data_IF_028580784126
#
_entry.id   IF_028580784126
#
_cell.length_a   1.000
_cell.length_b   1.000
_cell.length_c   1.000
_cell.angle_alpha   90.00
_cell.angle_beta   90.00
_cell.angle_gamma   90.00
#
_symmetry.space_group_name_H-M   'P 1'
#
loop_
_entity.id
_entity.type
_entity.pdbx_description
1 polymer ?
#
# COMPACT_ATOMS: atom_id res chain seq x y z
N UNK A 1 4.34 11.21 -27.13
CA UNK A 1 4.51 10.74 -28.70
C UNK A 1 3.77 11.81 -29.62
N UNK A 2 2.45 11.51 -29.08
CA UNK A 2 1.59 12.73 -30.15
C UNK A 2 1.81 14.28 -29.76
N UNK A 3 1.81 14.70 -28.64
CA UNK A 3 2.58 15.86 -28.45
C UNK A 3 3.96 15.94 -29.08
N UNK A 4 5.21 15.24 -28.90
CA UNK A 4 6.07 15.38 -29.77
C UNK A 4 5.61 15.91 -30.72
N UNK A 5 4.84 14.52 -31.84
CA UNK A 5 4.85 15.39 -33.30
C UNK A 5 4.14 16.44 -33.81
N UNK A 6 3.42 17.00 -32.78
CA UNK A 6 3.09 18.13 -32.91
C UNK A 6 4.04 19.64 -32.84
N UNK A 7 4.92 19.44 -31.70
CA UNK A 7 5.63 19.75 -31.18
C UNK A 7 6.69 19.91 -32.26
N UNK A 8 7.43 18.75 -33.13
CA UNK A 8 8.05 18.43 -34.17
C UNK A 8 7.79 19.22 -35.69
N UNK A 9 6.10 19.32 -36.25
CA UNK A 9 5.87 20.14 -36.84
C UNK A 9 5.81 21.32 -36.77
N UNK A 10 5.53 22.02 -35.70
CA UNK A 10 6.03 23.07 -35.13
C UNK A 10 7.19 23.89 -35.64
N UNK A 11 8.03 23.01 -34.82
CA UNK A 11 9.72 23.13 -34.84
C UNK A 11 10.19 23.23 -36.50
N UNK A 12 9.56 22.55 -37.39
CA UNK A 12 9.91 22.39 -38.34
C UNK A 12 9.29 23.28 -39.31
N UNK A 13 8.24 24.29 -39.03
CA UNK A 13 7.51 25.11 -39.88
C UNK A 13 8.40 26.32 -39.43
N UNK A 14 8.99 26.78 -38.04
CA UNK A 14 9.33 27.68 -37.24
C UNK A 14 10.81 28.09 -38.27
N UNK A 15 11.51 26.54 -38.50
CA UNK A 15 13.08 26.75 -39.03
C UNK A 15 12.68 26.74 -40.87
N UNK A 16 11.65 27.25 -41.36
CA UNK A 16 11.62 27.28 -42.49
C UNK A 16 11.20 25.95 -43.40
N UNK A 17 10.07 25.56 -42.60
CA UNK A 17 10.33 23.85 -43.75
C UNK A 17 11.33 22.83 -43.95
N UNK A 18 12.35 23.12 -42.84
CA UNK A 18 13.38 21.95 -43.28
C UNK A 18 12.96 20.52 -43.10
N UNK A 19 13.36 19.75 -43.79
CA UNK A 19 13.37 18.56 -43.44
C UNK A 19 14.23 17.79 -42.29
N UNK A 20 15.24 18.43 -42.46
CA UNK A 20 16.50 17.92 -41.57
C UNK A 20 16.24 18.00 -40.10
N UNK A 21 15.74 19.50 -40.30
CA UNK A 21 15.48 19.77 -38.79
C UNK A 21 13.99 19.25 -38.29
N UNK A 22 13.06 18.99 -39.15
CA UNK A 22 12.18 18.14 -38.38
C UNK A 22 12.33 16.78 -38.47
N UNK A 23 13.20 15.82 -39.11
CA UNK A 23 13.57 14.51 -38.60
C UNK A 23 14.29 14.25 -37.85
N UNK A 24 15.64 15.87 -37.54
CA UNK A 24 16.21 15.25 -36.33
C UNK A 24 15.20 15.68 -34.91
N UNK A 25 14.40 16.60 -34.67
CA UNK A 25 13.67 16.92 -33.75
C UNK A 25 12.56 15.88 -33.41
N UNK A 26 12.54 15.23 -34.46
CA UNK A 26 11.39 13.91 -34.60
C UNK A 26 12.12 12.69 -33.79
N UNK A 27 13.26 12.14 -34.15
CA UNK A 27 14.32 11.23 -34.01
C UNK A 27 14.46 11.31 -32.72
N UNK A 28 15.11 12.27 -32.14
CA UNK A 28 15.44 12.95 -30.61
C UNK A 28 14.08 12.72 -29.84
N UNK A 29 12.93 13.31 -30.58
CA UNK A 29 11.72 13.26 -29.66
C UNK A 29 11.24 11.26 -29.18
N UNK A 30 11.82 10.93 -29.77
CA UNK A 30 10.95 9.48 -30.31
C UNK A 30 12.02 8.50 -29.46
N UNK A 31 13.33 9.06 -29.49
CA UNK A 31 14.23 8.50 -28.51
C UNK A 31 14.10 8.99 -27.36
N UNK A 32 13.78 10.08 -26.61
CA UNK A 32 13.42 10.78 -25.40
C UNK A 32 12.32 9.74 -25.26
N UNK A 33 11.22 9.78 -25.74
CA UNK A 33 9.98 9.60 -25.37
C UNK A 33 9.95 7.91 -25.11
N UNK A 34 10.51 7.00 -25.54
CA UNK A 34 11.23 5.26 -25.45
C UNK A 34 12.27 5.41 -24.14
N UNK A 35 13.57 5.85 -23.92
CA UNK A 35 14.10 6.40 -23.00
C UNK A 35 13.31 6.55 -21.60
N UNK A 36 12.03 7.44 -21.29
CA UNK A 36 11.56 7.33 -20.74
C UNK A 36 10.27 6.79 -20.08
N UNK A 37 10.23 5.68 -20.65
CA UNK A 37 9.45 5.27 -20.44
C UNK A 37 9.48 4.32 -19.04
N UNK A 38 10.18 3.53 -19.15
CA UNK A 38 10.55 3.12 -17.06
C UNK A 38 11.19 3.59 -16.27
N UNK A 39 11.05 5.12 -16.64
CA UNK A 39 11.35 6.40 -15.49
C UNK A 39 11.21 5.79 -13.57
N UNK A 40 11.54 5.23 -13.41
CA UNK A 40 11.65 4.56 -12.10
C UNK A 40 13.06 5.28 -10.77
N UNK A 41 13.66 5.76 -11.45
CA UNK A 41 14.91 6.65 -10.77
C UNK A 41 15.25 7.68 -11.84
N UNK A 42 15.94 8.62 -10.60
CA UNK A 42 16.22 10.31 -11.13
C UNK A 42 16.96 10.00 -12.09
N UNK A 43 17.88 8.59 -12.47
CA UNK A 43 19.38 8.87 -13.20
C UNK A 43 18.54 8.08 -15.21
N UNK A 44 17.15 7.88 -14.90
CA UNK A 44 16.89 7.52 -16.33
C UNK A 44 16.41 8.72 -16.86
N UNK A 45 15.99 9.60 -16.93
CA UNK A 45 15.73 10.89 -17.96
C UNK A 45 17.46 11.36 -18.40
N UNK A 46 18.17 11.54 -17.89
CA UNK A 46 19.70 11.59 -17.81
C UNK A 46 20.62 10.18 -18.61
N UNK A 47 20.06 9.66 -18.47
CA UNK A 47 20.92 7.98 -19.70
C UNK A 47 20.02 8.06 -21.15
N UNK A 48 18.78 8.49 -20.66
CA UNK A 48 18.00 8.97 -22.22
C UNK A 48 18.26 10.16 -22.65
N UNK A 49 18.48 11.36 -22.30
CA UNK A 49 19.47 12.34 -22.79
C UNK A 49 20.32 12.41 -23.25
N UNK A 50 21.72 11.50 -22.33
CA UNK A 50 22.47 10.54 -23.48
C UNK A 50 22.27 10.37 -24.84
N UNK A 51 21.27 8.94 -24.83
CA UNK A 51 21.05 8.68 -25.84
C UNK A 51 20.44 9.10 -26.80
N UNK A 52 19.40 10.37 -26.89
CA UNK A 52 19.14 11.30 -27.68
C UNK A 52 20.53 12.17 -27.74
N UNK A 53 21.77 12.83 -27.18
CA UNK A 53 22.77 13.35 -27.38
C UNK A 53 23.68 11.88 -29.21
N UNK A 54 23.86 10.82 -28.32
CA UNK A 54 24.49 9.89 -29.29
C UNK A 54 23.48 9.78 -30.55
N UNK A 55 22.09 9.78 -30.75
CA UNK A 55 21.41 9.96 -31.44
C UNK A 55 21.37 11.29 -32.84
N UNK A 56 20.95 12.20 -31.84
CA UNK A 56 21.50 13.65 -32.13
C UNK A 56 22.85 14.10 -33.23
N UNK A 57 24.16 13.14 -32.77
CA UNK A 57 25.04 13.45 -33.55
C UNK A 57 25.43 12.89 -34.19
N UNK A 58 24.35 11.52 -35.04
CA UNK A 58 24.43 10.39 -36.02
C UNK A 58 23.47 11.39 -36.92
N UNK A 59 22.93 11.79 -36.47
CA UNK A 59 21.63 11.97 -37.43
C UNK A 59 22.19 13.52 -38.24
N UNK A 60 22.79 14.73 -37.40
CA UNK A 60 23.89 15.64 -38.02
C UNK A 60 24.57 15.13 -38.90
N UNK A 61 25.79 14.34 -38.48
CA UNK A 61 26.51 13.82 -39.30
C UNK A 61 25.98 13.04 -40.59
N UNK A 62 25.04 12.34 -40.50
CA UNK A 62 24.23 11.72 -41.90
C UNK A 62 23.80 12.96 -42.58
N UNK A 63 23.01 13.76 -42.21
CA UNK A 63 22.16 15.13 -43.07
C UNK A 63 23.69 15.84 -43.69
N UNK A 64 24.63 15.81 -43.25
CA UNK A 64 25.91 16.62 -43.38
C UNK A 64 26.56 15.91 -44.66
N UNK A 65 26.49 14.62 -44.83
CA UNK A 65 26.61 13.40 -45.80
C UNK A 65 25.70 13.51 -46.76
N UNK A 66 24.68 13.84 -46.63
CA UNK A 66 23.60 13.61 -47.25
C UNK A 66 23.79 15.18 -48.36
N UNK A 67 23.62 16.02 -47.72
CA UNK A 67 24.12 17.52 -48.04
C UNK A 67 25.70 17.85 -48.91
N UNK A 68 26.62 16.97 -48.62
CA UNK A 68 27.57 17.20 -49.09
C UNK A 68 28.32 17.95 -48.72
N UNK A 69 28.04 18.38 -47.60
CA UNK A 69 28.46 19.77 -46.94
C UNK A 69 29.46 19.49 -45.97
N UNK A 70 30.94 19.10 -46.27
CA UNK A 70 31.91 18.28 -45.35
C UNK A 70 32.46 19.77 -45.21
N UNK A 71 31.92 20.54 -44.63
CA UNK A 71 32.78 21.46 -43.92
C UNK A 71 32.97 20.54 -42.06
N UNK A 72 34.33 20.15 -41.90
CA UNK A 72 34.62 19.52 -40.99
C UNK A 72 34.44 20.45 -39.19
N UNK A 73 34.82 21.13 -39.61
CA UNK A 73 34.21 22.15 -38.34
C UNK A 73 33.03 22.48 -37.90
N UNK A 74 32.67 22.64 -38.88
CA UNK A 74 31.36 22.93 -38.57
C UNK A 74 30.48 21.55 -37.81
N UNK A 75 30.76 20.83 -38.99
CA UNK A 75 30.18 19.08 -38.17
C UNK A 75 30.32 19.17 -36.81
N UNK A 76 31.48 19.21 -36.20
CA UNK A 76 31.94 18.83 -35.32
C UNK A 76 31.39 19.94 -34.09
N UNK A 77 30.99 21.21 -34.46
CA UNK A 77 30.64 22.12 -33.77
C UNK A 77 29.38 21.60 -33.53
N UNK A 78 28.43 21.60 -34.45
CA UNK A 78 26.88 21.26 -34.68
C UNK A 78 26.71 20.07 -33.76
N UNK A 79 27.49 18.57 -34.07
CA UNK A 79 27.91 17.02 -32.73
C UNK A 79 27.90 17.56 -31.31
N UNK A 80 28.60 18.43 -31.28
CA UNK A 80 29.52 18.87 -30.07
C UNK A 80 27.92 19.49 -29.37
N UNK A 81 27.40 20.66 -29.82
CA UNK A 81 26.12 21.64 -29.32
C UNK A 81 24.85 19.99 -29.01
N UNK A 82 24.90 19.50 -30.47
CA UNK A 82 23.80 18.34 -30.01
C UNK A 82 23.82 17.65 -29.49
N UNK A 83 25.12 16.96 -29.31
CA UNK A 83 25.67 15.84 -27.88
C UNK A 83 24.98 16.91 -26.50
N UNK A 84 25.42 17.56 -25.68
CA UNK A 84 25.13 18.53 -25.03
C UNK A 84 23.84 18.71 -24.69
N UNK A 85 23.12 19.11 -25.62
CA UNK A 85 21.79 19.99 -25.40
C UNK A 85 20.74 18.52 -25.18
N UNK A 86 21.39 17.27 -25.71
CA UNK A 86 20.11 15.91 -25.43
C UNK A 86 20.69 15.23 -23.76
N UNK A 87 21.65 15.61 -23.43
CA UNK A 87 22.42 15.43 -22.24
C UNK A 87 22.14 16.95 -20.94
N UNK A 88 21.67 17.75 -21.54
CA UNK A 88 21.13 19.23 -21.58
C UNK A 88 19.42 18.95 -21.31
N UNK A 89 18.65 18.21 -21.92
CA UNK A 89 17.74 18.28 -21.90
C UNK A 89 17.06 17.18 -20.67
N UNK A 90 18.01 16.07 -20.55
CA UNK A 90 18.05 15.17 -19.88
C UNK A 90 18.03 15.52 -18.55
N UNK A 91 18.78 16.15 -18.35
CA UNK A 91 18.87 17.40 -16.63
C UNK A 91 18.12 18.33 -16.86
N UNK A 92 17.66 18.91 -17.70
CA UNK A 92 16.05 20.11 -17.30
C UNK A 92 14.78 18.94 -17.06
N UNK A 93 14.78 17.70 -17.53
CA UNK A 93 13.58 17.12 -17.13
C UNK A 93 13.70 16.85 -16.08
N UNK A 94 15.20 16.17 -15.58
CA UNK A 94 15.19 15.60 -13.96
C UNK A 94 14.94 16.73 -12.86
N UNK A 95 15.36 18.02 -13.40
CA UNK A 95 14.92 19.10 -12.05
C UNK A 95 13.86 20.23 -12.48
N UNK A 96 13.24 19.75 -13.29
CA UNK A 96 11.57 20.42 -13.39
C UNK A 96 10.76 19.58 -13.43
N UNK A 97 11.03 18.36 -13.32
CA UNK A 97 9.43 17.42 -13.02
C UNK A 97 9.28 17.63 -11.48
N UNK A 98 9.84 18.01 -10.10
CA UNK A 98 9.75 17.90 -8.52
C UNK A 98 8.52 19.45 -9.22
N UNK A 99 8.99 20.47 -9.86
CA UNK A 99 8.17 22.18 -9.55
C UNK A 99 6.99 21.61 -11.10
N UNK A 100 6.79 20.51 -11.45
CA UNK A 100 5.62 19.52 -12.29
C UNK A 100 4.84 19.27 -11.45
N UNK A 101 5.51 18.30 -10.49
CA UNK A 101 4.23 17.68 -9.89
C UNK A 101 3.63 18.10 -8.79
N UNK A 102 4.77 19.42 -7.79
CA UNK A 102 3.76 20.30 -7.14
C UNK A 102 2.95 21.24 -7.93
N UNK A 103 3.03 21.81 -8.88
CA UNK A 103 1.99 22.73 -9.90
C UNK A 103 0.52 21.85 -10.16
N UNK A 104 1.01 20.58 -10.56
CA UNK A 104 0.10 20.09 -11.16
C UNK A 104 -1.02 18.43 -10.43
N UNK A 105 -0.07 18.62 -8.73
CA UNK A 105 -0.18 17.22 -8.01
C UNK A 105 -0.28 16.26 -8.33
N UNK A 106 0.61 16.08 -9.43
CA UNK A 106 1.10 14.47 -9.92
C UNK A 106 1.46 13.92 -9.47
N UNK A 107 1.25 12.65 -9.40
CA UNK A 107 2.03 11.58 -8.36
C UNK A 107 3.01 10.58 -9.57
N UNK A 108 3.85 10.82 -9.96
CA UNK A 108 5.03 10.01 -10.80
C UNK A 108 5.64 9.10 -9.99
N UNK A 109 5.86 7.76 -10.76
CA UNK A 109 6.67 7.12 -9.85
C UNK A 109 8.29 7.07 -9.26
N UNK A 110 8.66 8.17 -9.68
CA UNK A 110 10.06 8.36 -8.26
C UNK A 110 9.25 9.25 -7.00
N UNK A 111 8.58 9.72 -6.94
CA UNK A 111 7.65 10.30 -5.70
C UNK A 111 7.03 9.46 -5.07
N UNK A 112 6.29 8.47 -5.79
CA UNK A 112 5.79 6.67 -5.00
C UNK A 112 7.03 6.03 -4.59
N UNK A 113 8.21 5.83 -5.23
CA UNK A 113 9.12 4.75 -4.70
C UNK A 113 9.68 5.91 -3.18
N UNK A 114 9.36 7.29 -3.26
CA UNK A 114 10.35 8.40 -2.12
C UNK A 114 8.79 7.66 -0.65
N UNK A 115 7.91 7.94 -1.42
CA UNK A 115 6.89 8.04 -0.51
C UNK A 115 6.17 6.10 0.12
N UNK A 116 7.10 5.33 -0.19
CA UNK A 116 7.50 3.78 -0.02
C UNK A 116 8.21 3.68 0.92
N UNK A 117 9.51 4.28 1.28
CA UNK A 117 10.33 4.74 2.19
C UNK A 117 9.41 4.70 3.90
N UNK A 118 10.58 3.74 4.34
CA UNK A 118 10.05 3.92 6.18
C UNK A 118 10.18 4.79 7.04
N UNK A 119 11.30 6.03 6.04
CA UNK A 119 11.71 7.19 6.92
C UNK A 119 11.03 7.84 6.51
N UNK A 120 10.02 7.72 5.97
CA UNK A 120 8.71 8.77 5.55
C UNK A 120 8.04 9.07 7.00
N UNK A 121 8.32 10.63 7.50
CA UNK A 121 7.73 10.89 8.67
C UNK A 121 6.50 10.27 9.20
N UNK A 122 5.09 10.46 8.00
CA UNK A 122 3.96 10.40 8.32
C UNK A 122 3.99 8.25 8.57
N UNK A 123 4.37 7.60 8.02
CA UNK A 123 4.75 6.05 8.38
C UNK A 123 5.31 6.01 9.34
N UNK A 124 6.40 6.90 9.74
CA UNK A 124 7.00 6.22 10.75
C UNK A 124 5.82 6.89 12.35
N UNK A 125 5.08 7.63 11.86
CA UNK A 125 4.10 8.65 13.43
C UNK A 125 3.09 7.19 13.11
N UNK A 126 2.49 6.54 12.10
CA UNK A 126 1.87 5.57 12.33
C UNK A 126 2.48 4.20 12.65
N UNK A 127 3.86 3.97 12.59
CA UNK A 127 4.32 2.86 13.08
C UNK A 127 4.45 2.83 15.05
N UNK A 128 4.40 3.89 14.99
CA UNK A 128 4.83 4.75 16.29
C UNK A 128 3.23 4.70 17.48
N UNK A 129 2.88 5.20 16.75
CA UNK A 129 1.05 6.07 17.88
C UNK A 129 -0.19 4.30 16.91
N UNK A 130 0.24 3.99 16.01
CA UNK A 130 -0.55 2.51 15.63
C UNK A 130 -0.15 1.64 14.77
N UNK A 131 0.94 0.78 16.08
CA UNK A 131 2.15 -0.37 15.53
C UNK A 131 1.21 -1.38 14.45
N UNK A 132 0.23 -1.61 14.88
CA UNK A 132 -1.04 -2.59 14.44
C UNK A 132 -1.36 -2.16 12.93
N UNK A 133 -2.39 -1.08 12.67
CA UNK A 133 -2.52 -0.80 11.84
C UNK A 133 -0.80 -0.48 10.90
N UNK A 134 0.09 -0.18 10.84
CA UNK A 134 1.39 -0.22 10.43
C UNK A 134 1.76 -1.47 10.08
N UNK A 135 1.48 -2.49 10.57
CA UNK A 135 1.85 -3.98 10.26
C UNK A 135 0.72 -4.50 9.61
N UNK A 136 -0.94 -3.86 9.87
CA UNK A 136 -1.29 -4.70 8.27
C UNK A 136 -1.35 -3.79 7.16
N UNK A 137 -0.91 -2.67 7.35
CA UNK A 137 -0.60 -1.88 5.87
C UNK A 137 0.34 -2.44 5.60
N UNK A 138 1.24 -2.97 6.07
CA UNK A 138 2.12 -3.17 5.28
C UNK A 138 1.61 -5.01 4.34
N UNK A 139 1.47 -5.80 5.50
CA UNK A 139 0.53 -7.29 4.33
C UNK A 139 -0.31 -6.47 3.78
N UNK A 140 -1.08 -5.60 3.49
CA UNK A 140 -1.81 -5.14 2.51
C UNK A 140 -1.47 -4.95 1.44
N UNK A 141 -0.33 -3.71 1.92
CA UNK A 141 0.78 -3.05 0.79
C UNK A 141 1.27 -4.97 -0.07
N UNK A 142 2.00 -5.83 0.28
CA UNK A 142 2.04 -6.96 -0.05
C UNK A 142 1.58 -7.41 -1.13
N UNK A 143 0.35 -7.59 -0.58
CA UNK A 143 -1.19 -8.71 -0.71
C UNK A 143 -1.48 -7.75 -2.50
N UNK A 144 -1.43 -6.17 -2.82
CA UNK A 144 -1.65 -5.60 -3.69
C UNK A 144 -0.94 -5.68 -4.51
N UNK A 145 0.45 -5.55 -3.88
CA UNK A 145 1.67 -5.38 -5.19
C UNK A 145 1.25 -6.58 -5.62
N UNK A 146 1.39 -7.75 -5.46
CA UNK A 146 1.53 -9.39 -6.20
C UNK A 146 0.50 -9.43 -6.81
N UNK A 147 -0.77 -8.42 -6.44
CA UNK A 147 -2.25 -9.02 -7.32
C UNK A 147 -2.16 -8.20 -8.52
N UNK A 148 -1.61 -6.40 -8.08
CA UNK A 148 -1.90 -5.45 -9.36
C UNK A 148 -0.83 -5.95 -10.64
N UNK A 149 0.47 -6.57 -10.24
CA UNK A 149 1.35 -7.17 -11.36
C UNK A 149 0.55 -8.10 -11.92
N UNK A 150 -0.03 -9.07 -11.33
CA UNK A 150 -0.55 -10.39 -12.16
C UNK A 150 -1.74 -9.82 -12.99
N UNK A 151 -2.88 -8.80 -12.70
CA UNK A 151 -3.63 -8.40 -13.58
C UNK A 151 -3.51 -6.61 -14.36
N UNK A 152 -1.65 -6.37 -14.12
CA UNK A 152 -1.64 -5.41 -15.54
C UNK A 152 -1.77 -4.14 -15.00
N UNK A 153 -2.16 -3.99 -13.44
CA UNK A 153 -2.73 -3.13 -12.86
C UNK A 153 -1.31 -2.07 -12.30
N UNK A 154 -1.09 -1.18 -11.83
CA UNK A 154 0.01 0.03 -11.38
C UNK A 154 0.42 -0.37 -10.26
N UNK A 155 1.25 -1.91 -9.94
CA UNK A 155 1.40 -2.48 -8.68
C UNK A 155 2.37 -1.82 -7.71
N UNK A 156 3.07 -0.19 -7.66
CA UNK A 156 3.30 0.41 -7.46
C UNK A 156 2.86 0.88 -6.72
N UNK A 157 2.01 2.08 -7.55
CA UNK A 157 0.94 2.89 -6.55
C UNK A 157 -0.22 1.97 -5.71
N UNK A 158 -0.53 1.13 -5.77
CA UNK A 158 -1.23 0.31 -5.29
C UNK A 158 -0.69 -0.41 -4.04
N UNK A 159 0.66 -0.61 -3.84
CA UNK A 159 1.39 -0.80 -2.77
C UNK A 159 1.83 0.24 -2.10
N UNK A 160 1.88 1.89 -2.54
CA UNK A 160 2.00 2.99 -1.69
C UNK A 160 0.89 3.18 -1.04
N UNK A 161 -0.13 3.19 -2.24
CA UNK A 161 -1.74 3.39 -1.43
C UNK A 161 -1.88 2.32 -0.31
N UNK A 162 -1.77 1.36 0.11
CA UNK A 162 -1.90 0.31 0.58
C UNK A 162 -0.96 0.70 2.17
N UNK A 163 -0.03 1.61 1.44
CA UNK A 163 0.55 1.83 3.08
C UNK A 163 -0.09 2.90 4.11
N UNK A 164 -0.83 3.72 3.00
CA UNK A 164 -1.34 5.34 3.82
C UNK A 164 -2.87 4.99 3.87
N UNK A 165 -3.40 3.93 3.09
CA UNK A 165 -5.03 3.72 3.34
C UNK A 165 -5.54 4.09 5.00
N UNK A 166 -4.77 3.78 6.02
CA UNK A 166 -5.39 3.42 6.96
C UNK A 166 -4.98 4.75 7.89
N UNK A 167 -4.24 5.70 7.27
CA UNK A 167 -3.42 6.95 8.41
C UNK A 167 -4.35 7.14 9.17
N UNK A 168 -5.82 7.42 9.00
CA UNK A 168 -6.40 8.05 9.67
C UNK A 168 -6.87 7.75 11.20
N UNK A 169 -6.33 6.28 11.20
CA UNK A 169 -6.47 5.87 12.53
C UNK A 169 -5.24 6.21 13.71
N UNK A 170 -4.33 7.13 12.92
CA UNK A 170 -3.24 7.39 14.01
C UNK A 170 -3.95 8.64 14.78
N UNK A 171 -5.18 9.24 14.94
CA UNK A 171 -5.64 9.84 16.06
C UNK A 171 -6.44 9.07 16.69
N UNK A 172 -7.15 7.70 16.82
CA UNK A 172 -7.84 7.65 17.86
C UNK A 172 -6.85 5.53 17.52
N UNK A 173 -6.04 5.43 17.90
CA UNK A 173 -5.46 4.25 17.75
C UNK A 173 -6.04 3.10 18.42
N UNK A 174 -6.29 3.56 19.70
CA UNK A 174 -7.00 2.85 20.95
C UNK A 174 -8.74 2.36 20.51
N UNK A 175 -9.41 2.91 19.53
CA UNK A 175 -10.75 2.75 19.09
C UNK A 175 -10.69 1.46 17.97
N UNK A 176 -9.25 1.00 17.21
CA UNK A 176 -8.95 -0.31 16.57
C UNK A 176 -8.45 -1.24 17.05
N UNK A 177 -9.00 -2.03 16.96
CA UNK A 177 -9.08 -4.05 17.35
C UNK A 177 -7.57 -4.36 17.50
N UNK A 178 -6.93 -4.32 16.35
CA UNK A 178 -5.31 -4.13 15.43
C UNK A 178 -4.57 -3.38 16.78
N UNK A 179 -4.38 -2.19 17.30
CA UNK A 179 -3.79 -1.64 17.93
C UNK A 179 -3.85 -1.74 19.49
N UNK A 180 -5.35 -2.92 20.11
CA UNK A 180 -5.94 -2.89 21.71
C UNK A 180 -4.54 -3.92 21.84
N UNK A 181 -3.29 -3.26 22.91
CA UNK A 181 -2.92 -4.55 23.03
C UNK A 181 -3.43 -4.92 25.32
N UNK A 182 -3.43 -5.73 25.16
CA UNK A 182 -4.29 -6.52 26.83
C UNK A 182 -4.90 -5.17 27.30
N UNK A 183 -5.93 -4.60 26.55
CA UNK A 183 -6.76 -3.54 27.18
C UNK A 183 -8.15 -3.81 26.98
N UNK A 184 -9.06 -3.10 27.54
CA UNK A 184 -10.57 -2.82 27.78
C UNK A 184 -10.87 -2.40 26.14
N UNK A 185 -11.58 -3.42 25.40
CA UNK A 185 -12.04 -2.72 24.25
C UNK A 185 -13.65 -1.31 24.64
N UNK A 186 -12.38 -0.37 23.61
CA UNK A 186 -13.20 1.23 24.07
C UNK A 186 -14.71 0.99 23.24
N UNK A 187 -14.95 0.56 22.59
CA UNK A 187 -16.47 0.23 22.15
C UNK A 187 -17.51 -0.49 22.62
N UNK A 188 -17.09 -1.30 23.90
CA UNK A 188 -17.96 -1.46 24.90
C UNK A 188 -18.62 -0.46 25.97
N UNK A 189 -18.13 0.68 26.11
CA UNK A 189 -18.57 1.93 26.47
C UNK A 189 -19.47 2.89 25.98
N UNK A 190 -19.65 2.53 24.49
CA UNK A 190 -20.28 3.61 23.65
C UNK A 190 -21.57 3.10 23.22
N UNK A 191 -22.31 3.96 22.46
CA UNK A 191 -23.58 3.67 21.69
C UNK A 191 -22.88 3.09 20.31
N UNK A 192 -23.50 1.88 20.12
CA UNK A 192 -23.46 1.38 18.64
C UNK A 192 -23.16 2.43 17.48
N UNK A 193 -23.69 3.45 17.42
CA UNK A 193 -23.54 4.74 16.55
C UNK A 193 -22.89 5.62 16.76
N UNK A 194 -22.41 5.62 17.51
CA UNK A 194 -20.82 6.94 18.26
C UNK A 194 -19.74 5.80 17.76
N UNK A 195 -19.64 4.18 18.13
CA UNK A 195 -19.01 3.57 17.86
C UNK A 195 -18.82 3.28 15.87
N UNK A 196 -19.59 3.56 15.41
CA UNK A 196 -19.76 3.57 14.03
C UNK A 196 -19.31 4.51 13.49
N UNK A 197 -19.71 5.57 13.82
CA UNK A 197 -19.15 7.04 13.65
C UNK A 197 -17.02 7.38 13.91
N UNK A 198 -17.18 7.06 14.93
CA UNK A 198 -15.64 6.97 15.19
C UNK A 198 -15.03 5.73 14.34
N UNK A 199 -15.23 5.27 14.02
CA UNK A 199 -14.68 3.86 12.91
C UNK A 199 -15.06 4.53 11.27
N UNK A 200 -16.08 5.04 11.21
CA UNK A 200 -16.05 5.84 9.95
C UNK A 200 -14.93 7.27 9.90
N UNK A 201 -14.67 7.68 11.01
CA UNK A 201 -13.93 9.21 10.90
C UNK A 201 -12.55 9.01 10.48
N UNK A 202 -11.95 7.51 10.66
CA UNK A 202 -10.63 7.77 9.96
C UNK A 202 -10.77 8.21 8.45
N UNK A 203 -11.91 7.40 8.42
CA UNK A 203 -11.39 7.77 5.95
C UNK A 203 -11.09 9.36 5.94
N UNK A 204 -11.70 10.62 6.96
CA UNK A 204 -11.97 11.42 6.61
C UNK A 204 -10.42 12.34 7.29
N UNK A 205 -10.35 11.93 8.45
CA UNK A 205 -8.98 11.97 9.15
C UNK A 205 -7.82 11.52 8.10
N UNK A 206 -7.63 10.53 7.58
CA UNK A 206 -6.81 9.87 6.73
C UNK A 206 -7.03 10.97 5.33
N UNK A 207 -7.76 11.73 4.56
CA UNK A 207 -7.88 12.84 3.76
C UNK A 207 -6.85 13.43 3.67
N UNK A 208 -7.16 14.17 5.15
CA UNK A 208 -6.84 15.50 5.75
C UNK A 208 -5.13 14.99 6.02
N UNK A 209 -4.79 14.13 7.07
CA UNK A 209 -3.55 13.88 6.85
C UNK A 209 -2.98 13.56 5.28
N UNK A 210 -3.11 12.70 4.29
CA UNK A 210 -2.69 12.53 2.94
C UNK A 210 -2.20 14.32 2.65
N UNK A 211 -3.62 14.98 2.56
CA UNK A 211 -3.53 16.41 2.12
C UNK A 211 -2.45 17.42 2.55
N UNK A 212 -2.10 17.13 3.85
CA UNK A 212 -1.23 17.95 5.02
C UNK A 212 -0.25 17.26 4.63
N UNK A 213 0.36 16.03 4.70
CA UNK A 213 1.46 15.32 4.06
C UNK A 213 1.47 15.42 2.27
N UNK A 214 0.93 15.80 1.66
CA UNK A 214 1.16 16.25 0.02
C UNK A 214 1.69 15.01 -0.68
N UNK A 215 0.27 13.92 0.04
CA UNK A 215 1.00 12.76 -0.49
C UNK A 215 0.26 12.33 -2.23
N UNK A 216 -0.35 13.56 -2.72
CA UNK A 216 -0.73 13.45 -4.05
C UNK A 216 -2.46 12.82 -3.96
N UNK A 217 -3.00 13.22 -5.25
CA UNK A 217 -4.15 12.69 -5.57
C UNK A 217 -4.88 11.29 -5.44
N UNK A 218 -4.06 10.91 -6.56
CA UNK A 218 -4.67 9.34 -6.34
C UNK A 218 -4.21 8.32 -5.00
N UNK A 219 -3.13 8.55 -3.76
CA UNK A 219 -3.54 7.70 -2.94
C UNK A 219 -4.40 8.26 -2.23
N UNK A 220 -4.76 9.76 -2.13
CA UNK A 220 -5.68 10.41 -1.53
C UNK A 220 -7.09 10.02 -1.91
N UNK A 221 -7.26 9.88 -3.08
CA UNK A 221 -8.32 9.35 -3.80
C UNK A 221 -8.73 7.74 -3.01
N UNK A 222 -7.85 7.14 -3.04
CA UNK A 222 -7.97 5.57 -2.50
C UNK A 222 -8.04 5.60 -1.10
N UNK A 223 -7.68 6.52 -0.15
CA UNK A 223 -7.86 6.14 1.38
C UNK A 223 -9.07 6.87 1.47
N UNK A 224 -9.75 8.00 0.45
CA UNK A 224 -11.50 8.23 0.38
C UNK A 224 -12.12 6.66 0.34
N UNK A 225 -11.68 5.84 -0.66
CA UNK A 225 -12.40 4.63 -1.36
C UNK A 225 -12.44 3.26 -1.06
N UNK A 226 -11.33 2.84 -0.24
CA UNK A 226 -10.81 2.07 0.34
C UNK A 226 -12.07 1.18 0.90
N UNK A 227 -12.68 1.59 1.74
CA UNK A 227 -14.16 1.07 2.15
C UNK A 227 -15.35 0.71 1.44
N UNK A 228 -15.47 1.66 0.24
CA UNK A 228 -16.46 1.93 -0.52
C UNK A 228 -17.65 2.04 -0.18
N UNK A 229 -19.04 1.57 -0.07
CA UNK A 229 -20.22 1.81 0.71
C UNK A 229 -20.15 0.52 1.04
N UNK A 230 -19.20 0.13 2.35
CA UNK A 230 -19.82 -0.98 2.88
C UNK A 230 -20.27 -0.97 4.25
N UNK A 231 -20.84 -2.15 4.75
CA UNK A 231 -21.90 -1.74 5.80
C UNK A 231 -21.26 -2.37 6.93
N UNK A 232 -21.03 -1.71 8.07
CA UNK A 232 -20.51 -1.84 9.15
C UNK A 232 -21.87 -2.59 9.88
N UNK A 233 -21.89 -3.79 9.74
CA UNK A 233 -22.96 -4.76 10.30
C UNK A 233 -22.94 -5.13 11.85
N UNK A 234 -21.97 -5.20 12.09
CA UNK A 234 -21.60 -5.50 14.01
C UNK A 234 -22.41 -4.50 14.94
N UNK A 235 -22.14 -2.94 14.52
CA UNK A 235 -22.88 -2.25 15.50
C UNK A 235 -23.90 -1.72 14.94
N UNK A 236 -24.39 -2.32 13.71
CA UNK A 236 -25.80 -1.96 13.15
C UNK A 236 -26.54 -3.49 14.36
N UNK A 237 -26.22 -4.50 13.86
CA UNK A 237 -26.92 -5.70 14.50
C UNK A 237 -27.30 -5.29 16.42
N UNK A 238 -26.03 -5.22 16.80
CA UNK A 238 -25.74 -4.46 18.23
C UNK A 238 -26.66 -3.60 19.02
N UNK A 239 -27.04 -2.48 17.81
CA UNK A 239 -28.47 -1.20 17.91
C UNK A 239 -29.63 -2.04 17.82
N UNK A 240 -30.05 -2.92 17.19
CA UNK A 240 -31.04 -3.81 16.87
C UNK A 240 -31.45 -4.44 18.03
N UNK A 241 -30.30 -5.40 18.70
CA UNK A 241 -30.62 -5.58 19.42
C UNK A 241 -30.94 -5.15 21.16
N UNK A 242 -30.12 -3.91 21.02
CA UNK A 242 -30.13 -2.68 22.59
C UNK A 242 -31.90 -2.15 22.31
N UNK A 243 -32.40 -1.92 20.74
CA UNK A 243 -33.57 -2.06 21.02
C UNK A 243 -34.50 -2.88 20.90
N UNK A 244 -34.13 -4.05 20.47
CA UNK A 244 -35.50 -5.25 21.06
C UNK A 244 -35.14 -5.57 23.12
N UNK A 245 -34.51 -5.35 23.70
CA UNK A 245 -34.06 -5.26 24.71
C UNK A 245 -35.21 -3.91 26.13
N UNK A 246 -34.75 -2.91 24.65
CA UNK A 246 -35.40 -1.32 25.39
C UNK A 246 -36.98 -1.74 25.19
N UNK A 247 -37.63 -2.75 23.85
CA UNK A 247 -38.89 -2.86 24.16
C UNK A 247 -39.81 -3.94 24.91
N UNK A 248 -38.59 -4.76 25.69
CA UNK A 248 -38.72 -5.49 26.43
C UNK A 248 -39.35 -5.36 27.95
N UNK A 249 -37.79 -4.52 28.30
CA UNK A 249 -37.73 -3.61 29.30
C UNK A 249 -38.84 -2.24 29.30
N UNK A 250 -39.62 -1.99 30.50
CA UNK A 250 -40.10 -0.87 30.63
C UNK A 250 -39.09 0.44 30.47
N UNK A 251 -38.07 0.53 29.35
CA UNK A 251 -37.38 1.70 29.24
C UNK A 251 -37.68 2.39 27.83
N UNK A 252 -37.27 3.82 28.30
CA UNK A 252 -37.56 4.76 27.12
C UNK A 252 -37.39 4.29 25.79
N UNK A 253 -38.34 4.50 24.57
CA UNK A 253 -38.39 4.06 23.37
C UNK A 253 -36.81 4.34 23.01
N UNK A 254 -36.11 3.94 22.31
CA UNK A 254 -35.14 4.25 22.11
C UNK A 254 -34.82 4.92 20.41
N UNK A 255 -34.41 6.10 19.86
CA UNK A 255 -34.41 6.81 18.75
C UNK A 255 -34.76 5.73 17.42
N UNK A 256 -35.37 5.98 16.36
CA UNK A 256 -35.44 5.11 15.11
C UNK A 256 -34.06 4.94 14.78
N UNK A 257 -33.13 3.57 14.38
CA UNK A 257 -32.39 3.08 13.78
C UNK A 257 -32.39 3.66 12.03
N UNK A 258 -31.40 4.53 11.68
CA UNK A 258 -31.09 5.26 10.30
C UNK A 258 -29.52 3.90 10.00
N UNK A 259 -29.91 3.40 9.04
CA UNK A 259 -29.46 2.47 8.29
C UNK A 259 -28.04 3.43 7.86
N UNK A 260 -27.71 4.31 7.23
CA UNK A 260 -26.94 5.02 6.58
C UNK A 260 -25.68 5.34 7.82
N UNK A 261 -26.08 5.74 8.81
CA UNK A 261 -25.28 6.12 9.74
C UNK A 261 -24.08 4.62 10.15
N UNK A 262 -24.55 3.26 9.53
CA UNK A 262 -23.81 2.35 9.72
C UNK A 262 -23.30 1.68 8.71
N UNK A 263 -23.44 3.02 6.66
CA UNK A 263 -22.41 2.78 6.41
C UNK A 263 -21.26 3.96 5.43
N UNK A 264 -20.59 3.27 5.31
CA UNK A 264 -19.00 4.49 5.06
C UNK A 264 -19.45 4.92 3.66
N UNK A 265 -19.43 6.66 3.70
CA UNK A 265 -20.01 7.40 3.11
C UNK A 265 -19.69 7.11 1.08
N UNK A 266 -18.36 6.21 0.94
CA UNK A 266 -18.15 6.51 -0.14
C UNK A 266 -17.24 7.35 -0.50
N UNK A 267 -16.86 7.64 -1.64
CA UNK A 267 -16.99 6.74 -2.67
C UNK A 267 -16.84 5.19 -3.13
N UNK A 268 -17.67 4.40 -4.17
CA UNK A 268 -17.04 3.39 -4.44
C UNK A 268 -15.44 3.26 -4.84
N UNK A 269 -14.35 2.58 -4.63
CA UNK A 269 -13.66 2.40 -5.63
C UNK A 269 -13.29 2.75 -7.15
N UNK A 270 -12.82 3.07 -7.54
CA UNK A 270 -13.00 4.51 -8.98
C UNK A 270 -12.11 3.54 -10.04
N UNK A 271 -10.74 3.48 -9.37
CA UNK A 271 -9.53 2.39 -10.16
C UNK A 271 -9.44 1.21 -10.03
N UNK A 272 -8.61 0.16 -10.65
CA UNK A 272 -7.94 -1.02 -10.47
C UNK A 272 -7.53 -1.12 -8.59
N UNK A 273 -6.47 0.26 -8.38
CA UNK A 273 -5.48 0.10 -7.25
C UNK A 273 -6.72 0.23 -6.45
N UNK A 274 -7.77 0.79 -6.31
CA UNK A 274 -8.68 0.69 -5.23
C UNK A 274 -9.58 0.40 -4.65
N UNK A 275 -9.81 -0.78 -6.01
CA UNK A 275 -10.60 -2.17 -6.07
C UNK A 275 -9.70 -3.25 -5.05
N UNK A 276 -8.31 -3.05 -5.66
CA UNK A 276 -7.59 -4.04 -5.38
C UNK A 276 -7.27 -3.75 -3.33
N UNK A 277 -6.66 -2.24 -3.28
CA UNK A 277 -6.72 -1.75 -1.50
C UNK A 277 -7.81 -2.61 -1.13
N UNK A 278 -9.50 -2.07 -1.42
CA UNK A 278 -10.39 -2.52 -0.71
C UNK A 278 -10.36 -4.04 -0.41
N UNK A 279 -10.33 -4.76 -1.57
CA UNK A 279 -10.56 -6.40 -1.57
C UNK A 279 -9.45 -6.48 -0.26
N UNK A 280 -8.23 -5.90 -0.21
CA UNK A 280 -7.03 -6.83 0.55
C UNK A 280 -7.33 -6.38 1.95
N UNK A 281 -8.16 -5.00 1.94
CA UNK A 281 -8.15 -4.61 3.42
C UNK A 281 -8.79 -5.37 4.23
N UNK A 282 -10.21 -5.82 3.35
CA UNK A 282 -11.02 -6.69 3.62
C UNK A 282 -11.09 -8.32 4.04
N UNK A 283 -9.94 -8.37 3.11
CA UNK A 283 -9.74 -10.07 3.30
C UNK A 283 -8.36 -10.18 4.34
N UNK A 284 -7.78 -9.31 4.37
CA UNK A 284 -6.76 -9.31 5.80
C UNK A 284 -7.22 -9.40 6.83
N UNK A 285 -8.18 -8.46 6.92
CA UNK A 285 -8.80 -8.35 8.68
C UNK A 285 -9.57 -9.33 8.90
N UNK A 286 -10.28 -9.77 8.47
CA UNK A 286 -11.41 -11.14 8.54
C UNK A 286 -9.99 -12.31 8.39
N UNK A 287 -8.88 -12.93 7.84
CA UNK A 287 -8.22 -13.88 8.17
C UNK A 287 -7.62 -13.82 9.22
N UNK A 288 -7.52 -12.42 9.82
CA UNK A 288 -6.51 -12.08 11.02
C UNK A 288 -7.15 -12.35 12.47
N UNK A 289 -8.70 -12.33 12.55
CA UNK A 289 -9.96 -13.22 13.00
C UNK A 289 -9.94 -14.46 13.05
N UNK A 290 -9.78 -15.49 11.94
CA UNK A 290 -9.91 -17.02 11.73
C UNK A 290 -9.14 -17.79 13.03
N UNK A 291 -9.83 -18.32 13.82
CA UNK A 291 -9.41 -19.48 14.82
C UNK A 291 -8.89 -20.67 14.28
N UNK A 292 -7.06 -20.99 14.16
CA UNK A 292 -6.50 -21.84 13.07
C UNK A 292 -6.67 -21.53 11.74
N UNK A 293 -5.49 -20.67 11.13
CA UNK A 293 -5.94 -20.09 9.61
C UNK A 293 -5.44 -20.90 9.05
N UNK A 294 -6.14 -22.52 8.35
CA UNK A 294 -5.13 -23.11 7.82
C UNK A 294 -5.53 -23.03 6.15
N UNK A 295 -4.66 -23.44 5.17
CA UNK A 295 -4.56 -22.61 4.04
C UNK A 295 -6.19 -22.87 2.84
N UNK A 296 -6.60 -23.79 3.53
CA UNK A 296 -7.93 -24.33 2.88
C UNK A 296 -8.91 -23.34 3.39
N UNK A 297 -8.86 -22.91 4.87
CA UNK A 297 -9.92 -22.29 6.03
C UNK A 297 -9.31 -20.29 4.82
N UNK A 298 -8.13 -20.14 4.86
CA UNK A 298 -8.07 -18.95 4.26
C UNK A 298 -8.66 -18.74 2.92
N UNK A 299 -8.99 -19.55 1.71
CA UNK A 299 -8.81 -19.84 0.69
C UNK A 299 -10.58 -19.88 0.64
N UNK A 300 -11.12 -20.41 1.74
CA UNK A 300 -12.59 -20.28 1.87
C UNK A 300 -13.12 -18.72 2.14
N UNK A 301 -12.74 -18.38 3.14
CA UNK A 301 -12.85 -16.84 3.62
C UNK A 301 -12.55 -15.50 2.36
N UNK A 302 -11.40 -16.00 1.58
CA UNK A 302 -10.89 -14.43 0.55
C UNK A 302 -12.10 -15.34 -0.63
N UNK A 303 -12.55 -16.19 -1.30
CA UNK A 303 -13.16 -16.25 -2.19
C UNK A 303 -14.77 -15.66 -1.80
N UNK A 304 -14.93 -15.97 -0.60
CA UNK A 304 -16.30 -15.71 0.37
C UNK A 304 -16.48 -13.87 -0.01
N UNK A 305 -15.19 -13.11 0.41
CA UNK A 305 -15.63 -11.92 0.82
C UNK A 305 -15.08 -11.48 -0.33
N UNK A 306 -14.35 -11.35 -1.85
CA UNK A 306 -14.13 -11.19 -2.78
C UNK A 306 -15.73 -11.51 -3.69
N UNK A 307 -16.73 -12.31 -3.55
CA UNK A 307 -18.10 -12.54 -3.67
C UNK A 307 -18.80 -11.81 -3.16
N UNK A 308 -18.70 -11.58 -2.06
CA UNK A 308 -19.91 -10.48 -1.47
C UNK A 308 -19.65 -8.75 -1.95
N UNK A 309 -18.72 -8.97 -1.75
CA UNK A 309 -17.71 -7.38 -2.43
C UNK A 309 -18.27 -6.93 -3.55
N UNK A 310 -17.81 -8.23 -4.90
CA UNK A 310 -18.51 -8.15 -5.83
C UNK A 310 -20.55 -8.26 -5.91
N UNK A 311 -21.51 -9.03 -5.21
CA UNK A 311 -22.87 -8.90 -5.05
C UNK A 311 -22.93 -7.71 -4.33
N UNK A 312 -22.63 -7.08 -3.94
CA UNK A 312 -22.59 -6.18 -3.08
C UNK A 312 -22.29 -4.46 -4.02
N UNK A 313 -21.97 -4.91 -5.33
CA UNK A 313 -21.96 -3.93 -6.41
C UNK A 313 -20.05 -2.92 -5.80
N UNK A 314 -19.70 -3.48 -5.10
CA UNK A 314 -18.82 -1.93 -4.60
C UNK A 314 -17.45 -2.18 -5.35
N UNK A 315 -17.78 -3.00 -6.64
CA UNK A 315 -16.69 -2.95 -7.74
C UNK A 315 -17.26 -2.64 -9.12
N UNK A 316 -18.89 -1.94 -9.12
CA UNK A 316 -19.21 -1.23 -10.13
C UNK A 316 -18.85 -0.08 -10.96
N UNK A 317 -18.15 0.36 -10.11
CA UNK A 317 -17.35 2.05 -10.84
C UNK A 317 -15.58 1.62 -10.80
N UNK A 318 -15.01 0.47 -11.10
CA UNK A 318 -13.99 0.26 -10.89
C UNK A 318 -13.73 -1.02 -12.51
N UNK A 319 -12.77 -0.59 -13.25
CA UNK A 319 -12.52 -1.69 -14.07
C UNK A 319 -12.21 -3.02 -13.62
N UNK A 320 -12.26 -3.69 -12.53
CA UNK A 320 -12.06 -4.88 -12.38
C UNK A 320 -12.80 -5.98 -13.22
N UNK A 321 -12.35 -6.54 -13.89
CA UNK A 321 -12.96 -7.89 -14.35
C UNK A 321 -13.53 -9.07 -13.30
N UNK A 322 -14.03 -10.13 -13.72
CA UNK A 322 -14.24 -11.12 -13.38
C UNK A 322 -12.77 -12.43 -13.60
N UNK A 323 -12.31 -12.04 -14.16
CA UNK A 323 -10.71 -12.64 -14.82
C UNK A 323 -9.99 -11.88 -13.63
N UNK A 324 -9.55 -10.86 -13.40
CA UNK A 324 -9.06 -10.60 -12.25
C UNK A 324 -9.24 -10.74 -10.98
N UNK A 325 -10.69 -10.89 -10.57
CA UNK A 325 -10.86 -11.38 -9.41
C UNK A 325 -10.35 -12.71 -9.16
N UNK A 326 -10.34 -14.06 -10.19
CA UNK A 326 -9.81 -15.18 -9.86
C UNK A 326 -8.19 -14.68 -9.63
N UNK A 327 -7.55 -14.11 -10.54
CA UNK A 327 -5.93 -13.62 -10.08
C UNK A 327 -5.90 -13.32 -8.96
N UNK A 328 -6.51 -12.28 -8.15
CA UNK A 328 -6.14 -11.55 -6.77
C UNK A 328 -6.53 -12.60 -6.15
N UNK A 329 -7.43 -13.13 -6.03
CA UNK A 329 -8.08 -14.29 -5.03
C UNK A 329 -6.63 -14.81 -4.78
N UNK A 330 -5.82 -15.71 -6.08
CA UNK A 330 -4.69 -16.79 -5.88
C UNK A 330 -3.51 -15.96 -5.43
N UNK A 331 -3.68 -14.62 -5.54
CA UNK A 331 -2.49 -13.98 -5.13
C UNK A 331 -2.48 -13.82 -3.30
N UNK A 332 -4.03 -13.32 -3.21
CA UNK A 332 -3.96 -13.36 -1.75
C UNK A 332 -4.31 -14.28 -0.82
N UNK A 333 -4.08 -15.45 -1.44
CA UNK A 333 -4.55 -17.32 -0.81
C UNK A 333 -2.89 -17.49 -1.00
N UNK A 334 -2.07 -16.83 -1.34
CA UNK A 334 -0.60 -17.30 -1.61
C UNK A 334 0.31 -16.63 -0.41
N UNK A 335 0.28 -15.47 -0.25
CA UNK A 335 0.59 -14.30 1.05
C UNK A 335 0.20 -14.41 2.12
N UNK A 336 -1.43 -15.19 2.80
CA UNK A 336 -1.65 -14.57 3.32
C UNK A 336 -1.25 -16.23 4.20
N UNK A 337 -1.39 -17.17 2.76
CA UNK A 337 -0.68 -18.50 3.68
C UNK A 337 0.33 -18.68 4.04
N UNK A 338 1.48 -17.72 4.34
CA UNK A 338 2.53 -17.40 4.24
C UNK A 338 2.70 -16.82 5.85
N UNK A 339 1.45 -15.48 5.64
CA UNK A 339 1.77 -14.58 6.80
C UNK A 339 1.21 -15.40 8.14
N UNK A 340 0.51 -16.36 8.35
CA UNK A 340 -0.24 -17.23 9.15
C UNK A 340 0.07 -18.68 9.38
N UNK A 341 1.42 -19.27 8.24
CA UNK A 341 2.28 -20.09 8.83
C UNK A 341 2.51 -20.34 10.11
N UNK A 342 2.19 -21.40 11.23
CA UNK A 342 2.79 -21.04 12.24
C UNK A 342 4.61 -21.29 12.17
N UNK A 343 5.37 -20.83 12.75
CA UNK A 343 6.91 -20.76 12.51
C UNK A 343 6.57 -22.01 13.63
N UNK A 344 7.53 -23.18 13.36
CA UNK A 344 7.66 -24.70 13.63
C UNK A 344 8.29 -24.22 14.82
N UNK A 345 8.23 -24.44 16.32
CA UNK A 345 9.17 -24.47 17.08
C UNK A 345 10.02 -25.88 16.92
N UNK A 346 11.54 -25.24 16.61
CA UNK A 346 12.43 -26.35 16.69
C UNK A 346 12.49 -27.50 18.26
N UNK A 347 12.55 -28.81 18.26
CA UNK A 347 12.65 -29.01 19.45
C UNK A 347 13.86 -28.77 20.23
N UNK A 348 14.15 -28.18 20.98
CA UNK A 348 15.01 -27.59 21.94
C UNK A 348 15.52 -29.03 22.25
N UNK A 349 17.48 -28.85 21.44
CA UNK A 349 18.34 -30.28 21.31
C UNK A 349 18.60 -30.03 23.01
N UNK A 350 17.51 -30.86 23.83
CA UNK A 350 18.18 -32.09 24.91
C UNK A 350 19.04 -32.93 24.78
N UNK A 351 20.17 -32.28 24.43
CA UNK A 351 21.86 -33.32 24.11
C UNK A 351 22.42 -33.20 25.38
N UNK A 352 22.40 -34.28 25.94
CA UNK A 352 23.48 -35.08 27.24
C UNK A 352 24.89 -34.99 26.68
N UNK A 353 25.82 -34.22 27.26
CA UNK A 353 27.34 -34.75 27.30
C UNK A 353 27.88 -34.61 28.13
N UNK A 354 28.04 -35.42 29.14
CA UNK A 354 28.54 -36.01 30.14
C UNK A 354 30.29 -36.33 29.48
N UNK A 355 31.39 -35.27 29.80
CA UNK A 355 32.67 -35.66 29.64
C UNK A 355 33.60 -34.62 30.37
N UNK A 356 33.97 -35.44 31.28
CA UNK A 356 35.00 -34.94 32.58
C UNK A 356 36.38 -34.57 32.08
N UNK A 357 37.15 -33.56 32.62
CA UNK A 357 38.53 -33.53 32.89
C UNK A 357 38.49 -32.11 32.51
N UNK A 358 39.43 -30.77 33.60
CA UNK A 358 40.87 -30.84 34.83
C UNK A 358 40.61 -29.91 35.67
N UNK A 359 40.69 -30.03 37.35
CA UNK A 359 41.09 -29.46 38.34
C UNK A 359 41.35 -28.15 37.71
N UNK A 360 41.01 -26.77 38.26
CA UNK A 360 41.90 -26.29 39.50
C UNK A 360 40.90 -24.79 40.40
N UNK A 361 41.18 -25.65 41.43
CA UNK A 361 40.54 -24.19 42.63
C UNK A 361 41.76 -24.40 43.88
N UNK A 362 41.82 -23.45 44.58
CA UNK A 362 40.40 -22.52 45.04
C UNK A 362 40.66 -21.22 45.90
N UNK A 363 39.84 -20.25 45.86
CA UNK A 363 40.38 -19.14 46.86
C UNK A 363 38.87 -18.46 47.56
N UNK A 364 38.51 -19.07 48.66
CA UNK A 364 38.02 -18.57 50.04
C UNK A 364 36.91 -17.79 50.13
N UNK A 365 35.74 -17.49 50.39
CA UNK A 365 35.13 -18.66 52.08
C UNK A 365 33.79 -18.00 52.30
N UNK A 366 33.02 -18.54 52.35
CA UNK A 366 31.45 -18.66 52.61
C UNK A 366 30.68 -17.48 53.96
N UNK A 367 29.55 -17.27 54.01
CA UNK A 367 29.05 -17.18 55.02
C UNK A 367 27.11 -17.45 54.53
N UNK A 368 26.55 -17.95 55.33
CA UNK A 368 25.56 -18.98 55.36
C UNK A 368 24.09 -18.20 56.16
N UNK A 369 23.17 -18.84 55.77
CA UNK A 369 21.91 -19.46 56.49
C UNK A 369 20.49 -19.13 56.24
N UNK A 370 19.43 -19.72 56.45
CA UNK A 370 19.08 -20.86 56.90
C UNK A 370 17.21 -20.63 56.41
N UNK A 371 16.93 -22.06 56.52
CA UNK A 371 15.28 -22.13 56.93
C UNK A 371 14.12 -22.76 56.31
N UNK A 372 13.77 -23.41 55.81
CA UNK A 372 12.22 -23.99 56.51
C UNK A 372 11.36 -23.91 55.32
N UNK A 373 11.05 -24.42 54.33
CA UNK A 373 9.95 -25.96 54.05
C UNK A 373 8.29 -25.46 54.58
N UNK A 374 7.57 -26.17 54.20
CA UNK A 374 7.05 -27.37 53.00
C UNK A 374 5.65 -26.91 53.10
N UNK A 375 5.14 -27.85 52.11
CA UNK A 375 3.56 -28.80 51.82
C UNK A 375 3.00 -27.76 50.01
N UNK A 376 2.92 -28.40 49.27
CA UNK A 376 2.56 -29.95 48.81
C UNK A 376 0.70 -29.92 48.55
N UNK A 377 0.72 -29.94 47.53
CA UNK A 377 -0.77 -30.81 46.65
C UNK A 377 -1.97 -30.83 46.31
N UNK A 378 -2.22 -30.90 45.29
CA UNK A 378 -3.66 -31.44 44.78
C UNK A 378 -5.06 -30.72 44.14
N UNK A 379 -5.11 -30.72 43.18
CA UNK A 379 -6.66 -30.83 42.25
C UNK A 379 -7.86 -30.12 42.42
N UNK A 380 -8.16 -29.31 41.67
CA UNK A 380 -9.43 -29.36 40.80
C UNK A 380 -9.17 -28.25 40.13
N UNK A 381 -9.97 -28.84 38.56
CA UNK A 381 -11.66 -29.91 38.68
C UNK A 381 -11.69 -29.49 37.46
N UNK A 382 -11.70 -30.38 36.17
CA UNK A 382 -13.26 -29.82 35.21
C UNK A 382 -14.03 -29.53 35.37
N UNK A 383 -14.87 -28.04 34.82
CA UNK A 383 -15.62 -27.01 34.82
C UNK A 383 -15.57 -26.12 34.18
N UNK A 384 -15.12 -26.23 32.79
CA UNK A 384 -15.65 -25.10 31.83
C UNK A 384 -15.66 -25.23 30.46
N UNK A 385 -16.43 -26.16 30.78
CA UNK A 385 -17.18 -26.33 29.03
C UNK A 385 -18.48 -26.99 29.30
N UNK A 386 -19.13 -25.70 29.69
CA UNK A 386 -20.68 -25.16 29.28
C UNK A 386 -21.00 -23.69 29.54
N UNK A 387 -20.34 -22.87 28.47
CA UNK A 387 -20.65 -21.72 28.38
C UNK A 387 -20.50 -20.68 26.69
N UNK A 388 -20.83 -21.56 26.20
CA UNK A 388 -20.59 -21.13 24.58
C UNK A 388 -21.83 -21.67 24.17
N UNK A 389 -23.06 -21.04 24.25
CA UNK A 389 -24.25 -21.58 23.42
C UNK A 389 -24.42 -21.40 21.73
N UNK A 390 -24.25 -21.54 21.03
CA UNK A 390 -23.88 -21.38 19.77
C UNK A 390 -24.73 -22.80 18.94
N UNK A 391 -25.82 -22.68 18.58
CA UNK A 391 -26.46 -23.44 17.42
C UNK A 391 -25.93 -22.35 16.23
#
# INVERSE_FOLDING_TARGET
LIFSLVLTIFAGLLFGKDFEIFFYFLMGSFVAAHGVSPCRNRMIPIKAGLLVGCSNTILIVLGASLQDQWVFTRIMTDAFFGFCGGIFAGILVTGLTPLAEMIFNYTTDIKLLELATMDQPLLQELMVEAPGTYHHSIIVGNMVEAAAKSIGANSLMAKVAAYYHDIGKIRKPLYFIENQFDCENRHEKLAPSMSSLILISHVKEGVELARQHRLGKDITDIISQHHGKSFISFFYNKALEAREKAKSGKAAALPPINIDDYRYPGPKPQTKEAGLVMLADMVEAACRSLTEPTPARIQGMVNRLINNAFSDGQLDECELTLKDLHHIAKHFNQILATVHHKRIEYPGTAGEGKGKTDASDPGHRESKQDRDKPCANRERGKTDLKRLGIH
#
